data_IF_976996787098
#
_entry.id   IF_976996787098
#
_cell.length_a   1.000
_cell.length_b   1.000
_cell.length_c   1.000
_cell.angle_alpha   90.00
_cell.angle_beta   90.00
_cell.angle_gamma   90.00
#
_symmetry.space_group_name_H-M   'P 1'
#
loop_
_entity.id
_entity.type
_entity.pdbx_description
1 polymer ?
#
# COMPACT_ATOMS: atom_id res chain seq x y z
N UNK A 1 -40.26 -33.95 -20.14
CA UNK A 1 -39.11 -33.71 -21.32
C UNK A 1 -39.45 -31.97 -21.57
N UNK A 2 -37.98 -31.40 -21.29
CA UNK A 2 -38.05 -29.58 -21.39
C UNK A 2 -39.05 -29.53 -22.45
N UNK A 3 -39.92 -28.46 -23.11
CA UNK A 3 -40.47 -28.56 -23.92
C UNK A 3 -39.31 -27.40 -24.48
N UNK A 4 -38.73 -27.80 -25.87
CA UNK A 4 -38.12 -26.78 -26.63
C UNK A 4 -38.65 -25.97 -27.52
N UNK A 5 -39.43 -24.81 -26.92
CA UNK A 5 -40.00 -24.24 -28.09
C UNK A 5 -39.02 -22.66 -27.78
N UNK A 6 -37.72 -22.83 -27.39
CA UNK A 6 -37.20 -21.72 -27.41
C UNK A 6 -35.34 -22.32 -27.30
N UNK A 7 -34.37 -22.52 -28.10
CA UNK A 7 -33.28 -23.42 -28.30
C UNK A 7 -32.33 -22.63 -27.60
N UNK A 8 -32.52 -21.31 -26.89
CA UNK A 8 -31.64 -20.55 -26.13
C UNK A 8 -31.98 -20.73 -24.76
N UNK A 9 -33.26 -21.64 -24.25
CA UNK A 9 -33.38 -22.07 -22.80
C UNK A 9 -32.64 -22.74 -22.06
N UNK A 10 -31.78 -22.17 -21.04
CA UNK A 10 -30.93 -23.20 -20.68
C UNK A 10 -32.07 -23.99 -19.51
N UNK A 11 -31.80 -25.44 -19.70
CA UNK A 11 -32.30 -26.49 -18.93
C UNK A 11 -31.43 -25.62 -17.62
N UNK A 12 -32.96 -26.17 -16.43
CA UNK A 12 -32.63 -25.83 -15.24
C UNK A 12 -31.44 -26.31 -14.34
N UNK A 13 -31.12 -28.13 -14.82
CA UNK A 13 -30.02 -28.41 -14.34
C UNK A 13 -28.68 -27.99 -15.00
N UNK A 14 -28.63 -27.26 -16.58
CA UNK A 14 -27.76 -26.26 -17.05
C UNK A 14 -27.07 -25.15 -16.22
N UNK A 15 -28.36 -24.67 -15.53
CA UNK A 15 -28.42 -23.42 -14.80
C UNK A 15 -27.58 -23.21 -13.52
N UNK A 16 -28.13 -24.24 -12.74
CA UNK A 16 -27.34 -24.84 -11.64
C UNK A 16 -25.94 -24.99 -11.95
N UNK A 17 -25.71 -25.98 -12.60
CA UNK A 17 -24.16 -26.40 -12.73
C UNK A 17 -23.32 -25.21 -13.58
N UNK A 18 -23.89 -24.23 -13.88
CA UNK A 18 -23.15 -22.99 -14.48
C UNK A 18 -23.10 -21.99 -13.15
N UNK A 19 -24.12 -22.02 -12.22
CA UNK A 19 -24.13 -21.48 -10.84
C UNK A 19 -23.03 -21.80 -9.74
N UNK A 20 -23.36 -23.58 -10.00
CA UNK A 20 -22.13 -23.56 -8.57
C UNK A 20 -20.49 -23.22 -9.48
N UNK A 21 -20.32 -23.57 -10.35
CA UNK A 21 -18.96 -23.26 -11.29
C UNK A 21 -18.75 -21.96 -10.98
N UNK A 22 -19.20 -21.16 -11.25
CA UNK A 22 -19.40 -19.80 -10.98
C UNK A 22 -19.02 -19.52 -9.33
N UNK A 23 -19.61 -19.78 -8.65
CA UNK A 23 -19.49 -19.62 -7.44
C UNK A 23 -18.47 -20.29 -6.90
N UNK A 24 -17.64 -21.57 -7.32
CA UNK A 24 -16.49 -22.21 -7.24
C UNK A 24 -15.23 -21.22 -8.05
N UNK A 25 -15.66 -20.60 -8.78
CA UNK A 25 -14.53 -19.77 -9.15
C UNK A 25 -13.95 -18.65 -8.75
N UNK A 26 -15.14 -18.07 -8.39
CA UNK A 26 -15.48 -16.37 -7.17
C UNK A 26 -14.83 -17.05 -6.07
N UNK A 27 -14.92 -17.82 -5.01
CA UNK A 27 -14.66 -18.47 -4.09
C UNK A 27 -12.61 -18.51 -3.91
N UNK A 28 -12.40 -19.24 -5.07
CA UNK A 28 -10.83 -19.33 -5.31
C UNK A 28 -10.04 -18.07 -5.57
N UNK A 29 -11.26 -17.11 -6.63
CA UNK A 29 -10.40 -15.40 -6.26
C UNK A 29 -10.14 -14.67 -6.18
N UNK A 30 -11.14 -14.70 -4.18
CA UNK A 30 -11.59 -13.90 -3.65
C UNK A 30 -10.33 -14.90 -2.17
N UNK A 31 -10.31 -15.68 -1.95
CA UNK A 31 -9.32 -16.43 -1.55
C UNK A 31 -7.60 -15.99 -1.85
N UNK A 32 -7.43 -16.10 -2.82
CA UNK A 32 -6.60 -15.22 -3.59
C UNK A 32 -6.43 -13.97 -3.39
N UNK A 33 -7.06 -12.81 -3.36
CA UNK A 33 -7.72 -11.80 -3.14
C UNK A 33 -7.53 -10.89 -1.48
N UNK A 34 -7.70 -11.85 -1.05
CA UNK A 34 -7.57 -12.09 0.70
C UNK A 34 -6.25 -12.26 0.72
N UNK A 35 -5.45 -12.60 0.40
CA UNK A 35 -3.46 -13.38 0.74
C UNK A 35 -2.62 -12.65 0.26
N UNK A 36 -3.00 -11.23 -0.43
CA UNK A 36 -2.34 -10.40 -0.90
C UNK A 36 -0.96 -10.55 -1.50
N UNK A 37 -1.27 -12.09 -2.28
CA UNK A 37 -0.26 -12.18 -3.53
C UNK A 37 -0.15 -11.75 -4.83
N UNK A 38 0.45 -11.45 -5.27
CA UNK A 38 0.62 -11.07 -6.50
C UNK A 38 0.44 -12.43 -8.01
N UNK A 39 -0.43 -12.11 -8.78
CA UNK A 39 -0.51 -13.33 -9.96
C UNK A 39 0.70 -14.28 -9.98
N UNK A 40 2.16 -13.44 -9.96
CA UNK A 40 3.10 -13.61 -11.00
C UNK A 40 3.75 -14.39 -9.59
N UNK A 41 3.46 -14.01 -8.63
CA UNK A 41 3.77 -14.81 -7.27
C UNK A 41 3.46 -16.13 -7.26
N UNK A 42 2.12 -16.51 -7.34
CA UNK A 42 1.27 -17.52 -7.27
C UNK A 42 1.51 -18.48 -9.06
N UNK A 43 2.09 -18.01 -10.28
CA UNK A 43 2.58 -18.78 -10.89
C UNK A 43 3.71 -19.24 -10.63
N UNK A 44 4.66 -18.73 -9.88
CA UNK A 44 6.00 -19.37 -9.22
C UNK A 44 5.95 -20.31 -8.23
N UNK A 45 5.09 -20.61 -7.87
CA UNK A 45 4.34 -21.22 -7.00
C UNK A 45 4.13 -20.77 -5.09
N UNK A 46 3.89 -19.44 -5.22
CA UNK A 46 3.56 -18.90 -3.95
C UNK A 46 1.56 -19.41 -3.81
N UNK A 47 1.68 -20.10 -2.12
CA UNK A 47 0.24 -20.18 -1.91
C UNK A 47 -0.05 -19.11 -0.76
N UNK A 48 -1.41 -18.85 -0.44
CA UNK A 48 -1.70 -18.41 0.81
C UNK A 48 -1.29 -18.96 2.25
N UNK A 49 -0.90 -18.52 2.95
CA UNK A 49 -0.10 -18.95 4.28
C UNK A 49 1.34 -19.61 3.72
N UNK A 50 1.91 -19.68 3.12
CA UNK A 50 3.32 -19.72 2.03
C UNK A 50 3.60 -19.26 1.37
N UNK A 51 3.93 -17.73 1.71
CA UNK A 51 4.59 -16.37 1.42
C UNK A 51 6.15 -17.33 1.36
N UNK A 52 6.95 -16.56 -0.14
CA UNK A 52 8.49 -16.59 -0.38
C UNK A 52 8.81 -16.66 1.03
N UNK A 53 9.54 -17.10 1.54
CA UNK A 53 10.89 -17.19 2.98
C UNK A 53 12.21 -16.57 2.32
N UNK A 54 11.78 -16.72 0.81
CA UNK A 54 13.59 -16.63 0.41
C UNK A 54 13.39 -15.49 -1.04
N UNK A 55 14.68 -15.35 -1.53
CA UNK A 55 14.34 -15.13 -3.00
C UNK A 55 14.00 -13.22 -3.16
N UNK A 56 14.11 -12.56 -4.86
CA UNK A 56 13.83 -11.49 -4.61
C UNK A 56 12.44 -10.89 -4.40
N UNK A 57 11.13 -11.85 -4.34
CA UNK A 57 9.88 -12.22 -4.49
C UNK A 57 9.28 -12.21 -3.08
N UNK A 58 9.99 -11.95 -2.11
CA UNK A 58 10.27 -12.04 -0.93
C UNK A 58 9.66 -10.49 -0.40
N UNK A 59 8.57 -10.27 0.54
CA UNK A 59 7.86 -9.27 0.70
C UNK A 59 9.23 -8.47 2.32
N UNK A 60 9.49 -7.41 2.30
CA UNK A 60 10.47 -6.84 3.59
C UNK A 60 9.43 -6.29 4.14
N UNK A 61 9.69 -6.84 5.78
CA UNK A 61 9.47 -6.34 6.69
C UNK A 61 9.02 -4.76 6.43
N UNK A 62 8.25 -3.90 6.80
CA UNK A 62 8.33 -2.49 7.16
C UNK A 62 9.36 -1.68 8.04
N UNK A 63 9.69 -2.72 8.76
CA UNK A 63 11.01 -1.75 9.35
C UNK A 63 12.58 -1.71 8.49
N UNK A 64 12.61 -3.20 7.68
CA UNK A 64 13.95 -3.00 6.28
C UNK A 64 13.28 -2.20 5.39
N UNK A 65 12.48 -2.29 4.97
CA UNK A 65 12.06 -1.42 3.98
C UNK A 65 12.45 0.18 4.48
N UNK A 66 12.00 0.91 5.44
CA UNK A 66 12.22 2.20 5.92
C UNK A 66 13.68 2.21 6.14
N UNK A 67 14.56 0.97 6.68
CA UNK A 67 15.84 1.48 7.01
C UNK A 67 16.81 1.33 5.42
N UNK A 68 16.44 0.23 4.21
CA UNK A 68 16.68 0.29 2.68
C UNK A 68 16.45 1.82 2.24
N UNK A 69 14.83 2.53 2.26
CA UNK A 69 14.82 3.70 2.01
C UNK A 69 15.69 4.77 2.24
N UNK A 70 16.07 4.75 3.93
CA UNK A 70 17.00 5.85 4.94
C UNK A 70 18.51 5.55 4.16
N UNK A 71 18.79 4.56 3.94
CA UNK A 71 20.07 4.01 3.04
C UNK A 71 20.34 4.61 1.85
N UNK A 72 19.41 4.44 1.07
CA UNK A 72 19.15 5.07 -0.10
C UNK A 72 19.29 6.78 -0.36
N UNK A 73 18.05 6.96 0.50
CA UNK A 73 17.94 8.61 1.15
C UNK A 73 19.57 8.97 1.12
N UNK A 74 20.23 8.82 1.86
CA UNK A 74 21.37 9.15 2.50
C UNK A 74 22.55 8.95 1.31
N UNK A 75 22.22 8.29 0.98
CA UNK A 75 23.82 7.46 -0.66
C UNK A 75 23.03 8.65 -1.54
N UNK A 76 21.94 8.97 -1.92
CA UNK A 76 21.30 9.91 -2.86
C UNK A 76 22.24 11.77 -2.28
N UNK A 77 21.69 11.64 -1.09
CA UNK A 77 22.47 13.23 -0.76
C UNK A 77 23.89 13.12 -1.11
N UNK A 78 24.80 12.40 -0.71
CA UNK A 78 26.05 12.43 -0.87
C UNK A 78 26.43 12.73 -2.12
N UNK A 79 25.58 11.72 -3.18
CA UNK A 79 26.14 11.54 -4.33
C UNK A 79 25.41 12.90 -4.96
N UNK A 80 24.34 13.48 -4.84
CA UNK A 80 24.34 15.52 -4.80
C UNK A 80 25.06 16.02 -4.35
N UNK A 81 25.77 15.75 -3.21
CA UNK A 81 26.86 16.66 -2.65
C UNK A 81 28.35 16.72 -3.84
N UNK A 82 28.50 15.40 -3.74
CA UNK A 82 29.47 14.95 -4.66
C UNK A 82 29.19 15.47 -5.99
N UNK A 83 28.24 15.11 -6.83
CA UNK A 83 28.03 15.74 -8.08
C UNK A 83 27.97 17.01 -8.25
N UNK A 84 27.64 18.15 -7.31
CA UNK A 84 28.90 19.79 -7.20
C UNK A 84 27.21 20.47 -7.82
N UNK A 85 26.22 20.62 -7.47
CA UNK A 85 25.23 21.59 -7.32
C UNK A 85 24.90 22.20 -6.58
N UNK A 86 25.84 22.67 -5.33
CA UNK A 86 25.25 22.84 -3.67
C UNK A 86 25.37 24.40 -4.09
N UNK A 87 24.05 25.01 -4.55
CA UNK A 87 24.11 26.57 -4.07
C UNK A 87 24.20 26.97 -3.05
N UNK A 88 25.10 27.20 -2.34
CA UNK A 88 25.61 27.86 -1.09
C UNK A 88 24.36 28.54 -0.71
N UNK A 89 23.53 28.31 0.28
CA UNK A 89 22.56 28.70 1.20
C UNK A 89 23.08 28.89 2.22
N UNK A 90 24.08 29.69 2.57
CA UNK A 90 24.72 29.93 3.76
C UNK A 90 24.80 31.40 4.02
N UNK A 91 24.14 32.17 3.54
CA UNK A 91 24.12 33.69 3.98
C UNK A 91 23.47 34.19 5.09
N UNK A 92 23.50 34.80 6.45
CA UNK A 92 22.40 35.92 7.15
C UNK A 92 21.88 34.46 8.40
N UNK A 93 22.36 34.26 9.58
CA UNK A 93 22.43 35.75 10.43
C UNK A 93 22.88 34.70 12.23
N UNK A 94 23.66 35.01 12.52
CA UNK A 94 24.41 34.80 13.71
C UNK A 94 23.49 35.77 14.85
N UNK A 95 23.68 34.68 15.84
CA UNK A 95 23.10 34.74 16.92
C UNK A 95 22.95 36.10 17.57
N UNK A 96 20.87 35.83 18.32
CA UNK A 96 20.89 37.43 19.16
C UNK A 96 20.21 35.93 20.40
N UNK A 97 21.06 35.73 21.26
CA UNK A 97 19.77 35.26 22.66
C UNK A 97 18.84 36.55 23.21
N UNK A 98 18.25 36.28 24.06
CA UNK A 98 17.28 36.62 24.86
C UNK A 98 15.86 36.53 24.71
N UNK A 99 15.19 36.26 25.76
CA UNK A 99 14.99 36.25 27.03
C UNK A 99 13.66 35.16 27.69
N UNK A 100 13.67 34.47 28.43
CA UNK A 100 12.91 33.45 28.85
C UNK A 100 11.71 34.56 29.72
N UNK A 101 10.89 35.06 29.66
CA UNK A 101 9.59 35.43 30.76
C UNK A 101 8.39 34.22 30.63
N UNK A 102 7.88 33.97 31.71
CA UNK A 102 7.29 32.95 31.85
C UNK A 102 5.93 33.65 31.89
N UNK A 103 4.69 32.80 32.15
CA UNK A 103 3.16 32.89 32.80
C UNK A 103 2.33 33.67 32.26
N UNK A 104 1.38 32.81 31.55
CA UNK A 104 -0.76 32.83 32.08
C UNK A 104 -1.21 33.80 31.38
N UNK A 105 -2.50 33.40 31.04
CA UNK A 105 -4.05 33.40 30.56
C UNK A 105 -3.77 34.60 29.90
N UNK A 106 -5.02 33.57 29.05
CA UNK A 106 -6.14 34.20 28.62
C UNK A 106 -6.56 33.18 27.46
N UNK A 107 -7.88 32.56 28.06
CA UNK A 107 -8.94 31.72 27.06
C UNK A 107 -9.33 33.12 26.70
N UNK A 108 -9.40 32.58 25.04
CA UNK A 108 -11.04 33.60 24.32
C UNK A 108 -11.36 32.59 23.54
N UNK A 109 -12.50 31.62 24.17
CA UNK A 109 -13.82 31.37 23.35
C UNK A 109 -14.58 32.65 23.03
N UNK A 110 -14.19 32.77 21.56
CA UNK A 110 -15.32 33.55 21.01
C UNK A 110 -16.43 32.83 19.74
N UNK A 111 -17.39 32.24 20.89
CA UNK A 111 -18.72 31.64 20.11
C UNK A 111 -19.30 32.95 19.33
N UNK A 112 -19.48 32.11 18.06
CA UNK A 112 -21.20 32.59 17.71
C UNK A 112 -21.04 34.80 17.30
N UNK A 113 -21.54 34.66 16.10
CA UNK A 113 -22.12 36.20 15.97
C UNK A 113 -21.81 36.94 14.13
N UNK A 114 -22.13 36.25 12.91
CA UNK A 114 -22.88 36.82 12.11
C UNK A 114 -23.48 35.61 11.23
#
# INVERSE_FOLDING_TARGET
MVSIKNPNFKSRNRAVSVATKSRAQRQKSEAQRKSGISKDAIRRGARPGFRPTSGPGKELSKKQQKRRDRALARALKRKQEESGEVEMKDAAQVKTKEVKKSDDSMQVDDDAIN
#
